data_IF_751292844569
#
_entry.id   IF_751292844569
#
_cell.length_a   1.000
_cell.length_b   1.000
_cell.length_c   1.000
_cell.angle_alpha   90.00
_cell.angle_beta   90.00
_cell.angle_gamma   90.00
#
_symmetry.space_group_name_H-M   'P 1'
#
loop_
_entity.id
_entity.type
_entity.pdbx_description
1 polymer ?
#
# COMPACT_ATOMS: atom_id res chain seq x y z
N UNK A 1 10.71 25.57 1.68
CA UNK A 1 10.39 23.86 1.81
C UNK A 1 9.75 23.66 3.41
N UNK A 2 10.77 23.83 4.01
CA UNK A 2 10.68 23.52 5.90
C UNK A 2 9.28 25.00 6.76
N UNK A 3 8.91 25.78 5.95
CA UNK A 3 7.83 27.19 6.38
C UNK A 3 6.78 26.53 5.45
N UNK A 4 6.50 25.56 4.72
CA UNK A 4 5.11 25.26 4.64
C UNK A 4 5.14 23.99 4.63
N UNK A 5 5.87 23.43 5.24
CA UNK A 5 5.77 21.97 6.20
C UNK A 5 5.39 22.21 7.66
N UNK A 6 5.85 23.26 8.32
CA UNK A 6 5.81 23.86 9.17
C UNK A 6 4.30 24.58 9.52
N UNK A 7 4.19 25.06 8.36
CA UNK A 7 3.07 25.98 8.48
C UNK A 7 1.58 24.77 8.28
N UNK A 8 1.74 23.38 7.48
CA UNK A 8 1.14 22.27 7.19
C UNK A 8 0.59 21.43 8.87
N UNK A 9 2.12 21.25 9.38
CA UNK A 9 1.55 20.53 10.79
C UNK A 9 1.55 21.04 11.70
N UNK A 10 1.12 22.26 12.02
CA UNK A 10 1.19 23.23 12.87
C UNK A 10 -0.24 23.81 12.86
N UNK A 11 -0.93 24.09 11.44
CA UNK A 11 -2.52 24.68 11.27
C UNK A 11 -3.60 23.12 11.04
N UNK A 12 -2.93 22.01 10.56
CA UNK A 12 -3.47 21.15 10.07
C UNK A 12 -2.92 19.47 10.41
N UNK A 13 -2.85 19.52 11.87
CA UNK A 13 -1.88 18.61 12.22
C UNK A 13 -3.09 17.34 11.93
N UNK A 14 -4.25 17.49 12.56
CA UNK A 14 -4.97 16.63 12.74
C UNK A 14 -5.70 16.03 11.24
N UNK A 15 -5.82 16.86 10.36
CA UNK A 15 -6.49 16.96 9.61
C UNK A 15 -5.43 15.88 8.24
N UNK A 16 -4.16 15.94 8.17
CA UNK A 16 -2.87 15.36 7.85
C UNK A 16 -3.16 13.63 8.51
N UNK A 17 -2.70 13.74 9.66
CA UNK A 17 -2.64 12.23 10.36
C UNK A 17 -4.38 11.57 10.15
N UNK A 18 -5.44 12.25 10.35
CA UNK A 18 -6.79 11.71 9.48
C UNK A 18 -6.32 10.89 8.42
N UNK A 19 -5.82 12.06 7.28
CA UNK A 19 -5.63 11.47 5.86
C UNK A 19 -4.64 10.48 5.48
N UNK A 20 -3.88 10.47 6.37
CA UNK A 20 -3.08 9.06 6.24
C UNK A 20 -3.61 7.94 6.98
N UNK A 21 -4.05 8.30 7.91
CA UNK A 21 -4.75 6.73 9.19
C UNK A 21 -6.00 6.15 8.04
N UNK A 22 -7.06 7.13 7.75
CA UNK A 22 -7.60 6.54 7.01
C UNK A 22 -7.75 6.70 5.29
N UNK A 23 -6.63 6.71 4.98
CA UNK A 23 -6.00 5.88 3.53
C UNK A 23 -5.33 4.64 3.30
N UNK A 24 -4.55 4.27 5.29
CA UNK A 24 -4.44 3.41 5.31
C UNK A 24 -5.19 2.03 5.29
N UNK A 25 -6.39 2.56 6.62
CA UNK A 25 -7.78 1.38 6.63
C UNK A 25 -7.86 1.04 5.10
N UNK A 26 -8.22 2.55 4.61
CA UNK A 26 -8.95 1.70 3.07
C UNK A 26 -8.08 1.11 2.16
N UNK A 27 -6.70 0.90 1.98
CA UNK A 27 -5.86 0.68 1.46
C UNK A 27 -5.62 -1.01 2.14
N UNK A 28 -5.73 -1.25 3.15
CA UNK A 28 -5.42 -2.27 3.96
C UNK A 28 -7.07 -3.45 3.89
N UNK A 29 -8.09 -2.46 3.93
CA UNK A 29 -9.87 -3.14 4.40
C UNK A 29 -10.03 -3.48 2.76
N UNK A 30 -9.38 -2.75 1.29
CA UNK A 30 -10.25 -3.02 0.21
C UNK A 30 -8.92 -4.16 -0.41
N UNK A 31 -7.78 -4.16 -0.08
CA UNK A 31 -7.41 -6.02 -0.27
C UNK A 31 -7.76 -6.98 0.47
N UNK A 32 -8.15 -6.68 1.87
CA UNK A 32 -8.80 -7.79 2.46
C UNK A 32 -10.11 -7.96 1.96
N UNK A 33 -10.91 -7.11 1.18
CA UNK A 33 -12.24 -7.06 0.31
C UNK A 33 -11.86 -7.53 -0.91
N UNK A 34 -11.18 -7.19 -1.65
CA UNK A 34 -10.53 -7.88 -3.02
C UNK A 34 -9.91 -9.48 -2.59
N UNK A 35 -9.50 -10.15 -1.33
CA UNK A 35 -9.10 -11.15 -0.99
C UNK A 35 -10.44 -12.32 -0.80
N UNK A 36 -11.50 -11.76 -0.07
CA UNK A 36 -12.63 -12.66 0.25
C UNK A 36 -13.70 -12.29 -0.46
N UNK A 37 -14.18 -11.21 -0.67
CA UNK A 37 -15.25 -10.91 -1.81
C UNK A 37 -15.36 -11.88 -2.95
N UNK A 38 -14.85 -12.74 -3.29
CA UNK A 38 -14.93 -13.22 -4.53
C UNK A 38 -15.74 -14.17 -4.12
N UNK A 39 -17.02 -14.54 -5.24
CA UNK A 39 -17.83 -15.58 -5.33
C UNK A 39 -17.06 -16.69 -5.69
N UNK A 40 -16.20 -16.98 -6.26
CA UNK A 40 -15.70 -18.26 -7.29
C UNK A 40 -13.97 -18.11 -6.95
N UNK A 41 -14.11 -19.42 -6.85
CA UNK A 41 -12.12 -19.89 -6.61
C UNK A 41 -11.71 -19.43 -8.46
N UNK A 42 -9.98 -18.99 -8.05
CA UNK A 42 -9.51 -18.72 -9.41
C UNK A 42 -9.30 -20.17 -10.52
N UNK A 43 -9.27 -21.07 -9.63
CA UNK A 43 -9.28 -22.54 -9.86
C UNK A 43 -10.55 -22.70 -10.68
N UNK A 44 -11.50 -22.47 -10.42
CA UNK A 44 -12.68 -22.77 -11.35
C UNK A 44 -12.88 -22.22 -12.69
N UNK A 45 -12.28 -20.67 -12.64
CA UNK A 45 -12.00 -20.29 -13.93
C UNK A 45 -11.57 -20.99 -15.03
N UNK A 46 -13.05 -21.61 -16.21
CA UNK A 46 -12.38 -22.64 -17.62
C UNK A 46 -13.21 -21.88 -18.48
N UNK A 47 -13.74 -20.68 -18.18
CA UNK A 47 -14.35 -19.51 -19.45
C UNK A 47 -13.51 -17.73 -20.06
N UNK A 48 -13.15 -18.33 -21.25
CA UNK A 48 -12.38 -17.15 -21.27
C UNK A 48 -12.54 -15.81 -20.85
N UNK A 49 -14.43 -15.76 -20.46
CA UNK A 49 -15.04 -14.22 -20.36
C UNK A 49 -14.84 -14.04 -18.85
N UNK A 50 -14.51 -15.21 -18.27
CA UNK A 50 -14.55 -15.28 -16.72
C UNK A 50 -13.01 -14.76 -16.45
N UNK A 51 -11.93 -15.23 -16.87
CA UNK A 51 -10.49 -14.69 -16.52
C UNK A 51 -10.58 -13.14 -17.11
N UNK A 52 -10.73 -12.57 -18.18
CA UNK A 52 -11.24 -11.34 -18.93
C UNK A 52 -11.89 -10.26 -17.70
N UNK A 53 -13.02 -10.68 -17.23
CA UNK A 53 -13.84 -10.33 -16.03
C UNK A 53 -12.89 -10.08 -14.96
N UNK A 54 -12.27 -10.92 -14.33
CA UNK A 54 -11.21 -11.31 -13.17
C UNK A 54 -9.91 -10.13 -13.15
N UNK A 55 -9.59 -10.03 -14.36
CA UNK A 55 -8.38 -9.53 -15.22
C UNK A 55 -8.46 -7.98 -14.74
N UNK A 56 -9.94 -7.80 -15.63
CA UNK A 56 -10.53 -6.06 -14.94
C UNK A 56 -10.86 -5.51 -13.64
N UNK A 57 -11.36 -6.84 -13.43
CA UNK A 57 -11.68 -6.40 -11.69
C UNK A 57 -10.29 -6.52 -11.10
N UNK A 58 -9.24 -7.00 -11.32
CA UNK A 58 -7.87 -6.69 -10.50
C UNK A 58 -7.86 -5.28 -11.02
N UNK A 59 -7.59 -4.82 -12.11
CA UNK A 59 -7.57 -3.49 -12.95
C UNK A 59 -7.75 -2.51 -12.40
N UNK A 60 -9.70 -2.34 -12.44
CA UNK A 60 -9.95 -1.24 -11.03
C UNK A 60 -9.48 -1.24 -10.24
N UNK A 61 -9.69 -2.41 -9.33
CA UNK A 61 -9.15 -2.55 -7.85
C UNK A 61 -7.45 -1.85 -7.85
N UNK A 62 -6.77 -2.25 -8.40
CA UNK A 62 -5.26 -1.43 -7.84
C UNK A 62 -5.70 0.48 -8.62
N UNK A 63 -6.17 0.84 -9.75
CA UNK A 63 -6.34 1.82 -10.16
C UNK A 63 -7.34 2.75 -8.63
N UNK A 64 -8.61 1.88 -8.50
CA UNK A 64 -8.87 2.82 -7.24
C UNK A 64 -7.78 2.68 -5.84
N UNK A 65 -6.86 2.11 -5.61
CA UNK A 65 -6.27 1.86 -5.15
C UNK A 65 -5.14 2.97 -4.83
N UNK A 66 -4.61 3.49 -5.65
CA UNK A 66 -3.83 4.10 -6.71
C UNK A 66 -3.46 5.89 -5.62
N UNK A 67 -4.93 6.51 -5.77
CA UNK A 67 -4.96 7.84 -4.99
C UNK A 67 -4.21 7.70 -3.37
N UNK A 68 -5.28 6.96 -2.78
CA UNK A 68 -4.84 6.57 -1.51
C UNK A 68 -3.40 6.25 -1.16
N UNK A 69 -2.80 5.39 -1.90
CA UNK A 69 -1.30 5.08 -1.78
C UNK A 69 -0.57 6.47 -1.79
N UNK A 70 -1.02 7.21 -3.08
CA UNK A 70 -0.06 8.76 -2.99
C UNK A 70 -0.41 9.75 -1.77
N UNK A 71 -1.81 9.71 -1.20
CA UNK A 71 -2.10 10.46 -0.02
C UNK A 71 -1.42 9.64 0.95
N UNK A 72 -1.14 8.75 0.62
CA UNK A 72 -0.04 7.85 2.28
C UNK A 72 1.41 8.32 1.69
N UNK A 73 1.99 7.98 0.71
CA UNK A 73 3.45 8.77 0.55
C UNK A 73 3.29 10.49 1.00
N UNK A 74 2.51 11.27 0.59
CA UNK A 74 2.69 12.91 0.74
C UNK A 74 2.24 12.74 2.03
N UNK A 75 1.57 12.29 2.78
CA UNK A 75 0.87 12.95 3.89
C UNK A 75 2.89 12.17 5.17
N UNK A 76 3.03 10.76 4.48
CA UNK A 76 4.41 10.12 5.64
C UNK A 76 5.69 10.81 5.23
N UNK A 77 5.61 11.48 4.01
CA UNK A 77 6.85 12.70 4.03
C UNK A 77 6.66 14.14 4.47
N UNK A 78 5.23 14.30 4.36
CA UNK A 78 5.02 15.63 5.81
C UNK A 78 5.33 15.36 6.74
N UNK A 79 5.03 14.12 7.24
CA UNK A 79 5.20 13.69 8.85
C UNK A 79 6.83 13.85 9.16
N UNK A 80 7.16 12.84 8.34
CA UNK A 80 8.81 12.28 8.81
C UNK A 80 9.60 13.54 8.77
N UNK A 81 9.35 14.37 8.22
CA UNK A 81 10.20 15.86 8.06
C UNK A 81 9.91 16.72 9.34
N UNK A 82 8.88 16.87 9.76
CA UNK A 82 8.24 17.42 10.98
C UNK A 82 8.94 16.49 12.28
N UNK A 83 8.96 15.20 12.18
CA UNK A 83 10.14 14.78 13.08
C UNK A 83 10.95 15.09 13.12
N UNK A 84 11.60 14.90 12.04
CA UNK A 84 13.35 15.00 11.93
C UNK A 84 13.55 16.14 12.44
N UNK A 85 12.90 17.72 12.50
CA UNK A 85 13.17 18.68 12.68
C UNK A 85 13.15 19.30 14.29
N UNK A 86 12.20 17.96 15.29
CA UNK A 86 12.03 17.89 16.54
C UNK A 86 12.92 16.98 17.03
N UNK A 87 13.81 16.00 16.08
CA UNK A 87 14.90 15.29 16.58
C UNK A 87 16.40 15.62 17.00
N UNK A 88 16.72 16.67 15.34
CA UNK A 88 17.87 17.03 15.50
C UNK A 88 18.13 18.64 14.94
N UNK A 89 19.03 19.54 15.29
CA UNK A 89 19.34 20.97 15.21
C UNK A 89 19.86 20.58 13.80
N UNK A 90 19.50 21.96 12.91
CA UNK A 90 20.04 21.99 11.77
C UNK A 90 21.84 22.01 11.68
N UNK A 91 22.41 21.77 12.82
CA UNK A 91 23.98 21.11 12.44
C UNK A 91 23.74 19.95 13.06
N UNK A 92 22.69 18.97 13.03
CA UNK A 92 22.78 17.65 12.94
C UNK A 92 22.82 16.95 14.48
N UNK A 93 22.92 17.75 15.99
CA UNK A 93 22.66 17.34 17.20
C UNK A 93 21.50 16.75 17.42
N UNK A 94 21.55 16.27 18.66
CA UNK A 94 20.47 15.30 18.96
C UNK A 94 19.96 16.32 20.13
N UNK A 95 18.61 16.90 19.51
CA UNK A 95 17.62 17.66 20.51
C UNK A 95 16.79 16.89 21.66
N UNK A 96 16.16 15.76 21.49
CA UNK A 96 15.48 14.56 22.40
C UNK A 96 15.58 13.64 21.92
N UNK A 97 16.35 12.78 22.86
CA UNK A 97 16.90 11.06 22.53
C UNK A 97 15.09 10.12 22.23
N UNK A 98 14.46 10.76 23.26
CA UNK A 98 12.62 10.31 22.73
C UNK A 98 12.24 10.67 21.32
N UNK A 99 12.74 11.71 20.86
CA UNK A 99 12.29 11.96 19.56
C UNK A 99 12.86 11.42 18.40
N UNK A 100 14.42 11.10 18.67
CA UNK A 100 14.80 9.93 17.79
C UNK A 100 14.76 8.87 17.43
N UNK A 101 14.15 7.93 18.80
CA UNK A 101 13.71 6.81 18.81
C UNK A 101 12.22 7.22 17.92
N UNK A 102 11.07 8.00 17.98
CA UNK A 102 9.97 7.95 17.40
C UNK A 102 10.46 8.04 15.74
N UNK A 103 11.36 9.11 15.58
CA UNK A 103 11.83 9.06 14.04
C UNK A 103 12.62 7.70 13.38
N UNK A 104 13.06 6.61 14.11
CA UNK A 104 13.40 5.39 14.06
C UNK A 104 12.12 4.45 13.76
N UNK A 105 11.14 4.72 14.21
CA UNK A 105 9.88 4.08 13.92
C UNK A 105 9.70 4.89 12.79
N UNK A 106 9.13 5.96 12.72
CA UNK A 106 8.72 6.61 11.43
C UNK A 106 9.30 6.12 9.86
N UNK A 107 11.07 5.89 10.49
CA UNK A 107 12.03 5.48 8.96
C UNK A 107 11.16 3.67 9.06
N UNK A 108 11.45 3.27 9.61
CA UNK A 108 10.92 2.13 9.49
C UNK A 108 9.43 1.41 9.06
N UNK A 109 8.46 2.08 9.44
CA UNK A 109 7.15 1.96 8.67
C UNK A 109 6.98 2.43 7.12
N UNK A 110 8.25 3.37 7.10
CA UNK A 110 8.32 3.91 5.52
C UNK A 110 9.20 2.77 5.12
N UNK A 111 9.75 2.01 5.82
CA UNK A 111 10.63 1.14 4.55
C UNK A 111 9.09 0.30 4.46
N UNK A 112 8.30 -0.32 5.79
CA UNK A 112 7.73 -1.55 5.12
C UNK A 112 6.43 -1.11 3.95
N UNK A 113 6.19 0.65 4.16
CA UNK A 113 5.03 1.00 3.29
C UNK A 113 5.66 0.59 1.81
N UNK A 114 7.16 1.09 1.84
CA UNK A 114 8.16 0.96 0.61
C UNK A 114 7.73 -0.36 0.20
N UNK A 115 8.20 -1.75 0.84
CA UNK A 115 7.60 -2.99 0.00
C UNK A 115 6.51 -3.16 -0.55
N UNK A 116 5.57 -2.64 0.62
CA UNK A 116 4.39 -2.85 0.58
C UNK A 116 3.70 -2.26 -1.06
N UNK A 117 4.18 -0.89 -1.41
CA UNK A 117 4.09 -0.58 -2.24
C UNK A 117 4.49 -0.67 -3.94
N UNK A 118 6.07 -1.52 -3.84
CA UNK A 118 6.36 -1.96 -4.72
C UNK A 118 6.04 -3.08 -4.88
N UNK A 119 5.60 -3.92 -3.92
CA UNK A 119 4.75 -5.33 -4.23
C UNK A 119 3.18 -5.29 -5.05
N UNK A 120 2.24 -3.88 -4.82
CA UNK A 120 1.23 -3.92 -5.14
C UNK A 120 1.46 -3.50 -6.75
N UNK A 121 2.27 -2.51 -7.18
CA UNK A 121 3.71 -2.11 -8.27
C UNK A 121 3.30 -3.48 -9.06
N UNK A 122 3.70 -4.87 -8.43
CA UNK A 122 4.30 -5.99 -8.96
C UNK A 122 2.95 -6.42 -9.58
N UNK A 123 2.14 -6.67 -8.49
CA UNK A 123 1.06 -7.27 -8.53
C UNK A 123 0.21 -6.81 -10.11
N UNK A 124 -0.06 -5.10 -9.43
CA UNK A 124 -0.31 -4.76 -11.18
C UNK A 124 0.20 -4.55 -12.69
N UNK A 125 1.36 -4.87 -12.16
CA UNK A 125 2.47 -5.49 -13.47
C UNK A 125 1.84 -7.04 -14.04
N UNK A 126 2.03 -7.67 -12.73
CA UNK A 126 1.70 -9.20 -13.13
C UNK A 126 0.40 -9.34 -13.69
N UNK A 127 -0.60 -8.56 -13.46
CA UNK A 127 -2.42 -9.08 -14.28
C UNK A 127 -2.26 -8.03 -15.32
N UNK A 128 -1.51 -6.59 -15.68
CA UNK A 128 -1.75 -6.19 -17.17
C UNK A 128 -0.75 -7.19 -17.86
N UNK A 129 0.27 -7.72 -17.99
CA UNK A 129 0.88 -8.85 -18.51
C UNK A 129 -0.32 -9.84 -18.68
N UNK A 130 -0.65 -10.74 -17.83
CA UNK A 130 -1.90 -11.43 -17.95
C UNK A 130 -2.75 -11.19 -18.55
N UNK A 131 -3.24 -10.26 -18.28
CA UNK A 131 -4.53 -9.68 -19.43
C UNK A 131 -4.16 -9.43 -20.62
N UNK A 132 -2.80 -8.63 -20.86
CA UNK A 132 -2.10 -8.48 -22.23
C UNK A 132 -2.33 -9.53 -23.26
N UNK A 133 -1.66 -10.75 -22.08
CA UNK A 133 -1.62 -12.18 -23.23
C UNK A 133 -2.13 -12.95 -23.58
N UNK A 134 -3.04 -13.07 -22.49
CA UNK A 134 -4.35 -13.37 -23.22
C UNK A 134 -5.45 -12.96 -24.27
N UNK A 135 -5.34 -11.73 -24.50
CA UNK A 135 -5.92 -11.36 -25.85
C UNK A 135 -5.18 -11.67 -27.51
N UNK A 136 -3.97 -12.34 -27.38
CA UNK A 136 -2.98 -13.30 -28.07
C UNK A 136 -3.43 -14.40 -28.36
N UNK A 137 -4.02 -15.20 -27.01
CA UNK A 137 -4.38 -16.41 -26.96
C UNK A 137 -6.14 -16.79 -27.38
N UNK A 138 -5.86 -17.78 -28.10
CA UNK A 138 -7.82 -18.08 -28.68
C UNK A 138 -8.46 -18.98 -27.63
N UNK A 139 -7.51 -19.40 -26.59
CA UNK A 139 -8.42 -20.19 -25.68
C UNK A 139 -7.56 -20.20 -24.05
N UNK A 140 -8.41 -20.77 -22.85
CA UNK A 140 -7.65 -20.55 -21.69
C UNK A 140 -7.13 -21.62 -21.30
N UNK A 141 -7.33 -22.80 -22.08
CA UNK A 141 -6.25 -24.22 -22.20
C UNK A 141 -4.97 -23.85 -22.07
N UNK A 142 -4.42 -23.12 -23.38
CA UNK A 142 -3.40 -22.66 -23.86
C UNK A 142 -2.32 -21.61 -22.96
N UNK A 143 -3.92 -20.91 -21.97
CA UNK A 143 -2.82 -19.29 -21.01
C UNK A 143 -2.83 -20.02 -19.78
N UNK A 144 -2.36 -21.43 -19.51
CA UNK A 144 -2.28 -21.70 -18.26
C UNK A 144 -1.15 -21.02 -17.30
N UNK A 145 -0.34 -20.33 -18.05
CA UNK A 145 0.79 -19.37 -17.68
C UNK A 145 -0.12 -18.21 -16.87
N UNK A 146 -1.26 -17.62 -17.93
CA UNK A 146 -2.21 -16.07 -17.38
C UNK A 146 -3.12 -17.19 -15.89
N UNK A 147 -3.12 -17.87 -16.20
CA UNK A 147 -4.12 -18.14 -14.74
C UNK A 147 -3.27 -18.32 -13.55
N UNK A 148 -2.18 -19.21 -13.81
CA UNK A 148 -0.99 -19.14 -12.76
C UNK A 148 -0.58 -17.99 -12.05
N UNK A 149 -0.63 -16.66 -12.80
CA UNK A 149 -0.25 -15.21 -12.53
C UNK A 149 -1.38 -14.88 -11.63
N UNK A 150 -2.36 -15.01 -12.20
CA UNK A 150 -3.82 -14.55 -10.97
C UNK A 150 -3.46 -15.36 -9.60
N UNK A 151 -3.03 -16.68 -9.57
CA UNK A 151 -3.29 -17.45 -8.79
C UNK A 151 -1.62 -16.92 -7.49
N UNK A 152 -0.74 -16.49 -7.81
CA UNK A 152 0.66 -15.97 -7.60
C UNK A 152 0.24 -14.41 -7.00
N UNK A 153 -0.77 -13.77 -7.51
CA UNK A 153 -1.22 -12.36 -6.93
C UNK A 153 -2.18 -13.01 -5.88
N UNK A 154 -3.20 -13.25 -5.76
CA UNK A 154 -4.27 -14.30 -4.97
C UNK A 154 -3.63 -15.48 -3.59
N UNK A 155 -3.09 -16.23 -3.72
CA UNK A 155 -2.75 -16.64 -2.75
C UNK A 155 -0.91 -16.36 -2.01
N UNK A 156 -0.40 -15.12 -2.76
CA UNK A 156 0.86 -14.99 -2.01
C UNK A 156 0.57 -13.59 -1.93
N UNK A 157 0.95 -12.85 -3.02
CA UNK A 157 1.68 -11.16 -3.11
C UNK A 157 0.23 -10.49 -2.43
N UNK A 158 -0.93 -10.48 -2.22
CA UNK A 158 -2.26 -10.16 -1.82
C UNK A 158 -2.02 -10.19 -0.10
N UNK A 159 -1.74 -11.55 -0.01
CA UNK A 159 -1.68 -11.94 1.86
C UNK A 159 -0.64 -11.59 2.72
N UNK A 160 0.41 -11.00 1.54
CA UNK A 160 1.87 -10.93 1.94
C UNK A 160 1.16 -9.47 2.44
N UNK A 161 1.06 -8.91 1.52
CA UNK A 161 0.76 -7.42 1.64
C UNK A 161 -0.51 -6.38 2.64
N UNK A 162 -1.29 -7.80 3.18
CA UNK A 162 -2.35 -8.01 4.01
C UNK A 162 -1.69 -7.91 5.42
N UNK A 163 -0.48 -8.92 5.11
CA UNK A 163 -0.14 -8.88 6.91
C UNK A 163 1.00 -8.09 7.27
N UNK A 164 1.63 -7.21 6.40
CA UNK A 164 2.45 -5.77 6.26
C UNK A 164 1.68 -4.48 6.49
N UNK A 165 0.91 -4.30 5.77
CA UNK A 165 -0.53 -3.25 5.78
C UNK A 165 -1.11 -3.71 7.35
N UNK A 166 -1.46 -4.65 8.01
CA UNK A 166 -1.65 -4.76 9.16
C UNK A 166 -0.78 -4.30 10.28
N UNK A 167 0.83 -4.84 9.93
CA UNK A 167 1.75 -4.71 11.60
C UNK A 167 1.86 -3.36 11.18
N UNK A 168 1.76 -2.44 9.55
CA UNK A 168 1.89 -1.08 9.47
C UNK A 168 0.78 -0.24 10.47
N UNK A 169 -0.32 -0.87 10.70
CA UNK A 169 -1.67 0.18 11.69
C UNK A 169 -0.77 0.10 12.68
N UNK A 170 -0.31 -1.39 12.96
CA UNK A 170 -0.29 -1.55 14.89
C UNK A 170 0.82 -0.41 15.39
N UNK A 171 1.88 -0.70 14.29
CA UNK A 171 2.98 0.04 14.94
C UNK A 171 2.68 1.57 14.58
N UNK A 172 1.93 2.00 14.07
CA UNK A 172 1.09 3.69 13.87
C UNK A 172 0.27 3.47 15.11
N UNK A 173 -0.43 2.72 15.98
CA UNK A 173 -0.93 2.36 16.91
C UNK A 173 0.31 2.43 18.37
N UNK A 174 1.21 1.99 18.17
CA UNK A 174 2.40 1.81 19.26
C UNK A 174 2.92 3.24 19.07
N UNK A 175 3.19 4.34 17.68
CA UNK A 175 3.34 4.89 18.10
C UNK A 175 2.84 6.59 18.17
N UNK A 176 1.64 6.38 18.25
CA UNK A 176 0.49 6.98 19.06
C UNK A 176 0.38 7.35 20.46
N UNK A 177 0.89 6.01 21.21
CA UNK A 177 0.98 5.51 22.13
C UNK A 177 2.45 6.27 23.29
N UNK A 178 3.25 6.17 22.42
CA UNK A 178 4.92 6.72 22.36
C UNK A 178 4.91 8.05 22.86
N UNK A 179 3.87 8.38 22.97
CA UNK A 179 3.63 10.18 22.58
C UNK A 179 2.85 10.48 24.06
#
# INVERSE_FOLDING_TARGET
MSDIIYYLMTNFTNQIVFLHVFSAVIWVGAMVSARYGRVKPLRSLSEPEEFLFETKRYKNFFKMMTPFIVILFITSIIMAMSFHDNAYDADGFILDQGAVELLKMVHTKGGIWTVMAMNMGLMSWINWKASKSFNSCSNVTECKRCKEALEIIYNYLMPVNIILGTIEIMMGVVLRHAY
#
